data_IF_447009031145
#
_entry.id   IF_447009031145
#
_cell.length_a   1.000
_cell.length_b   1.000
_cell.length_c   1.000
_cell.angle_alpha   90.00
_cell.angle_beta   90.00
_cell.angle_gamma   90.00
#
_symmetry.space_group_name_H-M   'P 1'
#
loop_
_entity.id
_entity.type
_entity.pdbx_description
1 polymer ?
#
# COMPACT_ATOMS: atom_id res chain seq x y z
N UNK A 1 -0.28 5.78 29.08
CA UNK A 1 0.62 4.72 28.90
C UNK A 1 0.79 4.10 27.89
N UNK A 2 -0.61 3.96 27.00
CA UNK A 2 -1.39 3.07 26.05
C UNK A 2 -0.38 3.75 24.81
N UNK A 3 -0.54 4.93 25.12
CA UNK A 3 0.11 6.42 23.90
C UNK A 3 1.15 6.52 23.56
N UNK A 4 2.33 5.93 24.67
CA UNK A 4 3.81 6.18 24.64
C UNK A 4 3.67 4.95 24.10
N UNK A 5 3.46 3.67 24.50
CA UNK A 5 3.27 2.71 23.35
C UNK A 5 3.41 2.09 21.94
N UNK A 6 2.55 3.18 21.62
CA UNK A 6 2.35 3.25 20.08
C UNK A 6 3.16 4.22 19.62
N UNK A 7 2.86 5.80 19.97
CA UNK A 7 3.57 6.98 20.00
C UNK A 7 5.14 7.33 19.52
N UNK A 8 6.03 6.27 20.64
CA UNK A 8 7.05 6.23 20.85
C UNK A 8 7.69 5.57 19.92
N UNK A 9 7.13 4.20 19.76
CA UNK A 9 7.61 3.44 18.08
C UNK A 9 7.64 4.33 16.96
N UNK A 10 6.90 4.96 16.61
CA UNK A 10 6.65 5.96 15.78
C UNK A 10 7.10 7.06 15.22
N UNK A 11 7.60 7.72 16.60
CA UNK A 11 8.42 8.93 17.21
C UNK A 11 9.90 8.49 16.51
N UNK A 12 10.64 7.18 17.40
CA UNK A 12 11.65 6.42 16.37
C UNK A 12 12.14 5.90 15.29
N UNK A 13 11.13 5.90 14.44
CA UNK A 13 10.56 5.49 13.25
C UNK A 13 10.97 6.93 12.77
N UNK A 14 10.54 8.10 12.97
CA UNK A 14 10.67 9.13 12.00
C UNK A 14 11.42 10.31 12.78
N UNK A 15 12.39 9.29 13.62
CA UNK A 15 13.52 10.33 14.41
C UNK A 15 14.92 9.74 13.47
N UNK A 16 15.06 8.66 12.81
CA UNK A 16 16.32 8.40 12.05
C UNK A 16 16.07 7.97 10.72
N UNK A 17 15.98 9.06 9.75
CA UNK A 17 15.73 8.66 8.34
C UNK A 17 16.40 7.41 7.91
N UNK A 18 17.58 6.71 8.40
CA UNK A 18 17.85 5.58 7.88
C UNK A 18 16.79 4.61 8.23
N UNK A 19 16.65 4.77 9.42
CA UNK A 19 15.69 3.75 10.42
C UNK A 19 14.08 3.52 9.58
N UNK A 20 14.08 4.58 9.58
CA UNK A 20 12.95 4.92 8.64
C UNK A 20 12.89 4.18 7.70
N UNK A 21 14.01 4.15 6.58
CA UNK A 21 13.65 4.14 5.11
C UNK A 21 13.99 2.56 5.09
N UNK A 22 15.03 1.80 6.11
CA UNK A 22 14.77 0.65 5.75
C UNK A 22 13.68 -0.34 6.78
N UNK A 23 12.88 0.27 7.66
CA UNK A 23 11.61 -0.45 7.75
C UNK A 23 10.84 -0.10 6.41
N UNK A 24 10.40 1.06 6.11
CA UNK A 24 9.57 1.22 5.08
C UNK A 24 10.39 0.55 3.87
N UNK A 25 11.39 0.66 2.98
CA UNK A 25 11.95 -0.32 2.52
C UNK A 25 11.26 -1.96 2.31
N UNK A 26 11.40 -2.16 4.17
CA UNK A 26 11.21 -3.83 3.95
C UNK A 26 9.75 -3.73 4.24
N UNK A 27 9.00 -3.03 4.56
CA UNK A 27 7.70 -2.95 4.36
C UNK A 27 6.93 -2.94 2.80
N UNK A 28 7.33 -2.37 1.90
CA UNK A 28 7.01 -2.15 0.71
C UNK A 28 7.47 -3.22 0.06
N UNK A 29 8.37 -3.81 0.26
CA UNK A 29 9.28 -4.54 -0.53
C UNK A 29 8.32 -6.34 -0.38
N UNK A 30 8.24 -6.64 0.74
CA UNK A 30 7.21 -7.57 1.82
C UNK A 30 5.72 -7.21 1.06
N UNK A 31 5.44 -6.06 0.79
CA UNK A 31 4.12 -6.22 -0.07
C UNK A 31 4.53 -6.16 -1.36
N UNK A 32 5.03 -6.06 -1.83
CA UNK A 32 5.35 -6.13 -3.51
C UNK A 32 5.38 -7.61 -3.60
N UNK A 33 6.13 -8.23 -3.07
CA UNK A 33 6.67 -10.08 -3.09
C UNK A 33 4.99 -10.46 -2.94
N UNK A 34 4.54 -10.33 -1.74
CA UNK A 34 3.11 -10.58 -1.60
C UNK A 34 1.97 -10.36 -2.87
N UNK A 35 2.05 -8.92 -3.35
CA UNK A 35 1.16 -9.09 -4.85
C UNK A 35 1.67 -9.57 -5.38
N UNK A 36 2.81 -9.64 -6.03
CA UNK A 36 3.09 -10.46 -6.78
C UNK A 36 3.37 -11.84 -7.34
N UNK A 37 3.08 -12.99 -5.83
CA UNK A 37 2.41 -13.89 -5.59
C UNK A 37 1.32 -14.38 -5.79
N UNK A 38 0.37 -13.45 -5.37
CA UNK A 38 -0.83 -13.40 -5.38
C UNK A 38 -1.43 -13.44 -7.01
N UNK A 39 -0.77 -12.37 -7.76
CA UNK A 39 -0.81 -12.65 -9.14
C UNK A 39 -0.38 -13.61 -9.79
N UNK A 40 0.85 -13.78 -9.82
CA UNK A 40 1.32 -15.20 -10.35
C UNK A 40 0.49 -16.53 -10.07
N UNK A 41 0.28 -16.61 -8.93
CA UNK A 41 -0.16 -17.97 -8.54
C UNK A 41 -1.93 -18.02 -8.45
N UNK A 42 -2.58 -16.84 -8.79
CA UNK A 42 -3.63 -16.81 -9.29
C UNK A 42 -4.64 -17.17 -7.73
N UNK A 43 -3.84 -16.39 -6.60
CA UNK A 43 -4.56 -17.39 -5.44
C UNK A 43 -6.06 -16.39 -5.35
N UNK A 44 -7.24 -16.98 -5.70
CA UNK A 44 -8.62 -16.73 -5.29
C UNK A 44 -8.67 -16.67 -3.61
N UNK A 45 -8.34 -15.44 -3.37
CA UNK A 45 -8.65 -15.07 -2.09
C UNK A 45 -9.82 -15.07 -2.13
N UNK A 46 -10.65 -16.18 -1.58
CA UNK A 46 -11.60 -16.34 -0.65
C UNK A 46 -10.75 -15.59 0.51
N UNK A 47 -10.98 -13.73 0.32
CA UNK A 47 -11.13 -13.40 1.75
C UNK A 47 -12.18 -14.09 2.31
N UNK A 48 -11.59 -14.72 3.77
CA UNK A 48 -13.08 -15.32 4.45
C UNK A 48 -14.28 -14.27 4.25
N UNK A 49 -15.24 -14.47 3.47
CA UNK A 49 -16.07 -13.45 3.37
C UNK A 49 -16.13 -13.28 5.07
N UNK A 50 -16.31 -12.33 5.82
CA UNK A 50 -16.94 -12.40 7.03
C UNK A 50 -18.22 -13.21 6.95
N UNK A 51 -18.13 -13.90 8.14
CA UNK A 51 -19.07 -15.15 8.02
C UNK A 51 -20.24 -14.13 7.97
N UNK A 52 -21.60 -14.17 7.68
CA UNK A 52 -22.44 -13.93 7.17
C UNK A 52 -22.71 -13.19 8.20
N UNK A 53 -22.68 -13.98 9.78
CA UNK A 53 -23.05 -13.35 11.13
C UNK A 53 -22.17 -12.02 11.23
N UNK A 54 -21.09 -12.01 10.97
CA UNK A 54 -19.41 -10.96 10.89
C UNK A 54 -20.76 -9.48 9.96
N UNK A 55 -20.44 -10.09 9.03
CA UNK A 55 -21.00 -8.43 8.09
C UNK A 55 -22.05 -8.19 9.12
N UNK A 56 -23.44 -8.80 9.37
CA UNK A 56 -24.33 -8.42 9.66
C UNK A 56 -24.01 -7.97 11.66
N UNK A 57 -23.64 -8.14 12.34
CA UNK A 57 -22.73 -8.24 13.34
C UNK A 57 -22.19 -6.16 12.81
N UNK A 58 -21.33 -6.35 11.93
CA UNK A 58 -20.82 -4.77 11.49
C UNK A 58 -21.91 -3.93 11.30
N UNK A 59 -23.05 -4.47 10.50
CA UNK A 59 -23.96 -3.36 10.04
C UNK A 59 -25.03 -3.02 11.20
N UNK A 60 -24.86 -4.11 11.98
CA UNK A 60 -25.77 -3.88 13.35
C UNK A 60 -25.07 -2.59 14.16
N UNK A 61 -23.77 -2.55 14.06
CA UNK A 61 -23.02 -1.97 14.81
C UNK A 61 -23.05 -0.30 14.11
N UNK A 62 -22.86 -0.24 12.80
CA UNK A 62 -22.99 0.47 11.94
C UNK A 62 -24.29 1.36 12.30
N UNK A 63 -25.55 0.77 12.74
CA UNK A 63 -26.73 1.32 12.85
C UNK A 63 -26.96 1.73 13.90
N UNK A 64 -26.28 1.00 15.03
CA UNK A 64 -26.18 1.19 16.85
C UNK A 64 -25.27 2.81 16.73
N UNK A 65 -24.15 2.91 16.47
CA UNK A 65 -22.95 4.07 16.55
C UNK A 65 -22.91 4.60 14.38
N UNK A 66 -23.22 5.94 14.64
CA UNK A 66 -23.50 7.03 13.52
C UNK A 66 -22.08 7.09 12.58
N UNK A 67 -21.39 5.90 12.29
CA UNK A 67 -19.76 5.78 12.12
C UNK A 67 -19.56 4.62 10.72
N UNK A 68 -19.40 5.24 9.82
CA UNK A 68 -19.65 4.77 8.31
C UNK A 68 -18.36 3.90 8.21
N UNK A 69 -18.10 2.60 8.62
CA UNK A 69 -17.22 2.01 8.73
C UNK A 69 -16.40 1.73 7.05
N UNK A 70 -17.76 1.57 6.34
CA UNK A 70 -16.98 1.60 4.96
C UNK A 70 -16.33 2.55 4.46
N UNK A 71 -16.58 3.64 4.48
CA UNK A 71 -15.62 4.97 4.53
C UNK A 71 -14.29 5.44 5.19
N UNK A 72 -14.26 4.86 6.52
CA UNK A 72 -13.03 4.33 7.08
C UNK A 72 -12.65 3.71 6.75
N UNK A 73 -12.88 2.51 6.32
CA UNK A 73 -12.09 1.35 5.61
C UNK A 73 -11.36 1.68 4.03
N UNK A 74 -11.92 2.49 2.94
CA UNK A 74 -12.07 3.86 2.28
C UNK A 74 -10.64 4.90 2.44
N UNK A 75 -10.72 5.34 3.58
CA UNK A 75 -10.49 6.72 4.28
C UNK A 75 -8.28 5.40 4.48
N UNK A 76 -8.33 4.72 5.18
CA UNK A 76 -7.06 3.94 5.70
C UNK A 76 -6.68 3.53 4.47
N UNK A 77 -7.19 2.89 3.49
CA UNK A 77 -6.90 2.66 1.91
C UNK A 77 -5.94 3.70 1.39
N UNK A 78 -6.65 4.62 1.50
CA UNK A 78 -5.90 6.32 0.70
C UNK A 78 -4.71 6.58 1.54
N UNK A 79 -5.14 6.26 2.65
CA UNK A 79 -3.73 6.64 3.68
C UNK A 79 -2.86 6.22 3.19
N UNK A 80 -3.06 4.80 3.13
CA UNK A 80 -1.80 3.98 3.39
C UNK A 80 -1.03 4.39 1.62
N UNK A 81 -1.91 4.43 0.48
CA UNK A 81 -1.01 4.21 -1.06
C UNK A 81 -0.25 6.02 -0.75
N UNK A 82 -1.67 6.93 0.00
CA UNK A 82 -0.40 8.06 0.20
C UNK A 82 0.99 8.21 0.81
N UNK A 83 1.00 7.33 1.71
CA UNK A 83 2.41 7.01 2.28
C UNK A 83 3.44 6.13 1.72
N UNK A 84 2.99 5.40 0.78
CA UNK A 84 3.60 4.71 -0.67
C UNK A 84 4.18 5.96 -1.43
N UNK A 85 3.46 6.69 -1.88
CA UNK A 85 3.97 7.99 -2.86
C UNK A 85 4.68 9.00 -2.23
N UNK A 86 4.62 9.17 -0.88
CA UNK A 86 5.49 10.14 0.40
C UNK A 86 7.12 9.29 0.30
N UNK A 87 7.12 7.91 0.33
CA UNK A 87 8.01 7.23 0.08
C UNK A 87 8.85 6.97 -1.16
N UNK A 88 8.40 7.20 -2.08
CA UNK A 88 8.35 7.12 -3.64
C UNK A 88 9.47 8.67 -4.15
N UNK A 89 8.69 9.75 -3.69
CA UNK A 89 9.37 11.03 -3.34
C UNK A 89 10.35 11.01 -2.91
N UNK A 90 10.08 10.56 -1.57
CA UNK A 90 11.57 10.54 -0.65
C UNK A 90 12.61 9.90 -1.49
N UNK A 91 12.57 8.49 -2.10
CA UNK A 91 13.36 8.01 -2.81
C UNK A 91 13.99 8.63 -4.12
N UNK A 92 13.15 9.54 -4.58
CA UNK A 92 13.44 10.29 -6.12
C UNK A 92 14.72 11.26 -5.53
N UNK A 93 14.63 11.79 -4.15
CA UNK A 93 15.61 12.62 -3.85
C UNK A 93 17.29 12.08 -4.19
N UNK A 94 17.11 10.87 -3.60
CA UNK A 94 18.35 9.79 -3.25
C UNK A 94 19.06 8.95 -4.33
N UNK A 95 18.30 9.60 -6.05
CA UNK A 95 18.73 8.74 -6.99
C UNK A 95 19.36 9.31 -7.86
N UNK A 96 20.52 9.79 -8.54
CA UNK A 96 21.08 10.40 -9.39
C UNK A 96 20.84 10.18 -11.41
N UNK A 97 20.69 8.84 -11.59
CA UNK A 97 20.86 8.65 -12.53
C UNK A 97 19.01 8.59 -13.06
N UNK A 98 18.68 9.29 -14.42
CA UNK A 98 17.28 10.06 -14.87
C UNK A 98 16.50 8.31 -14.97
N UNK A 99 17.27 7.46 -15.16
CA UNK A 99 16.42 6.12 -15.88
C UNK A 99 15.48 6.35 -14.23
N UNK A 100 15.99 5.94 -13.40
CA UNK A 100 15.26 5.13 -12.26
C UNK A 100 14.68 6.48 -11.40
N UNK A 101 14.88 7.77 -11.77
CA UNK A 101 14.01 9.11 -11.59
C UNK A 101 12.55 8.66 -12.51
N UNK A 102 12.69 8.46 -13.87
CA UNK A 102 11.23 8.10 -14.68
C UNK A 102 11.24 7.11 -14.26
N UNK A 103 11.99 5.97 -13.59
CA UNK A 103 10.74 4.34 -12.96
C UNK A 103 10.35 5.39 -11.93
N UNK A 104 10.87 5.53 -11.21
CA UNK A 104 10.25 6.24 -9.96
C UNK A 104 8.77 7.13 -9.56
N UNK A 105 8.87 7.86 -10.86
CA UNK A 105 7.41 9.00 -11.66
C UNK A 105 6.37 7.79 -12.06
N UNK A 106 6.95 7.04 -12.74
CA UNK A 106 6.04 5.90 -13.39
C UNK A 106 5.33 4.72 -12.19
N UNK A 107 6.05 4.41 -11.23
CA UNK A 107 4.98 4.21 -9.93
C UNK A 107 4.56 4.87 -9.16
N UNK A 108 4.88 6.04 -8.87
CA UNK A 108 4.05 7.41 -8.11
C UNK A 108 2.95 7.25 -9.04
N UNK A 109 2.87 7.63 -10.52
CA UNK A 109 1.53 7.95 -11.32
C UNK A 109 0.49 6.68 -10.62
N UNK A 110 1.26 5.35 -11.12
CA UNK A 110 0.77 4.14 -10.56
C UNK A 110 -0.47 3.87 -9.64
N UNK A 111 0.21 4.12 -8.52
CA UNK A 111 -0.06 4.48 -6.72
C UNK A 111 -1.67 5.84 -7.11
N UNK A 112 -1.28 6.95 -7.78
CA UNK A 112 -2.16 8.03 -7.73
C UNK A 112 -3.50 7.97 -8.84
N UNK A 113 -3.27 6.89 -9.60
CA UNK A 113 -4.38 6.37 -10.51
C UNK A 113 -5.22 5.49 -9.66
N UNK A 114 -4.48 4.64 -8.73
CA UNK A 114 -5.25 3.83 -8.13
C UNK A 114 -6.11 4.42 -6.86
N UNK A 115 -5.34 5.43 -6.35
CA UNK A 115 -6.00 6.50 -5.17
C UNK A 115 -7.54 7.34 -5.61
N UNK A 116 -7.66 7.92 -7.37
CA UNK A 116 -8.33 8.58 -7.41
C UNK A 116 -9.45 7.47 -8.02
N UNK A 117 -9.11 6.29 -8.28
CA UNK A 117 -10.31 4.94 -8.53
C UNK A 117 -10.84 4.51 -7.85
N UNK A 118 -10.20 4.26 -6.32
CA UNK A 118 -10.56 3.93 -4.94
C UNK A 118 -11.60 5.10 -4.84
N UNK A 119 -11.01 6.27 -4.36
CA UNK A 119 -12.49 7.40 -4.35
C UNK A 119 -13.04 7.73 -5.20
N UNK A 120 -13.15 7.22 -6.53
CA UNK A 120 -14.29 7.60 -7.72
C UNK A 120 -15.12 6.42 -7.18
N UNK A 121 -15.11 4.91 -7.10
CA UNK A 121 -16.05 4.11 -7.27
C UNK A 121 -16.80 3.65 -5.85
N UNK A 122 -16.87 4.15 -4.74
CA UNK A 122 -17.38 4.49 -3.69
C UNK A 122 -17.56 2.98 -3.04
N UNK A 123 -16.96 2.23 -3.28
CA UNK A 123 -17.57 0.76 -3.51
C UNK A 123 -15.85 -0.07 -3.02
N UNK A 124 -16.24 -1.13 -2.36
CA UNK A 124 -15.24 -1.93 -2.14
C UNK A 124 -14.21 -2.59 -3.22
N UNK A 125 -13.49 -1.71 -3.67
CA UNK A 125 -12.55 -2.09 -4.66
C UNK A 125 -11.23 -2.83 -3.83
N UNK A 126 -11.62 -3.61 -3.05
CA UNK A 126 -10.33 -4.64 -2.11
C UNK A 126 -9.60 -4.55 -3.57
N UNK A 127 -8.22 -5.02 -2.71
CA UNK A 127 -7.17 -5.33 -3.42
C UNK A 127 -7.22 -6.91 -4.12
N UNK A 128 -8.75 -7.51 -4.01
CA UNK A 128 -9.24 -8.36 -4.89
C UNK A 128 -8.90 -8.02 -6.37
N UNK A 129 -8.23 -8.33 -7.06
CA UNK A 129 -8.11 -8.77 -8.38
C UNK A 129 -9.45 -8.85 -8.91
N UNK A 130 -9.37 -7.50 -9.62
CA UNK A 130 -10.39 -7.58 -10.51
C UNK A 130 -10.95 -8.64 -11.39
N UNK A 131 -12.05 -9.14 -11.55
CA UNK A 131 -12.09 -10.38 -12.70
C UNK A 131 -11.53 -10.31 -14.11
N UNK A 132 -11.08 -8.87 -14.52
CA UNK A 132 -10.29 -9.16 -15.54
C UNK A 132 -8.69 -8.67 -15.21
N UNK A 133 -8.93 -10.09 -16.02
CA UNK A 133 -7.25 -10.97 -15.75
C UNK A 133 -5.83 -9.34 -16.31
N UNK A 134 -6.18 -8.36 -16.76
CA UNK A 134 -5.25 -7.08 -17.71
C UNK A 134 -5.36 -6.24 -16.22
N UNK A 135 -6.05 -6.11 -15.41
CA UNK A 135 -5.82 -5.19 -13.99
C UNK A 135 -5.04 -6.05 -13.04
N UNK A 136 -4.74 -7.02 -13.24
CA UNK A 136 -3.70 -8.34 -12.60
C UNK A 136 -2.49 -8.29 -12.85
N UNK A 137 -2.12 -8.39 -14.06
CA UNK A 137 -1.12 -8.17 -14.83
C UNK A 137 -0.17 -6.95 -14.89
N UNK A 138 -1.22 -5.74 -14.86
CA UNK A 138 -0.85 -4.09 -14.50
C UNK A 138 -0.30 -3.92 -13.09
N UNK A 139 -0.82 -5.03 -12.36
CA UNK A 139 -0.23 -4.66 -10.86
C UNK A 139 0.90 -5.45 -10.47
N UNK A 140 1.19 -6.60 -11.18
CA UNK A 140 2.26 -7.04 -10.89
C UNK A 140 3.30 -6.62 -11.16
N UNK A 141 3.06 -5.95 -12.68
CA UNK A 141 3.67 -5.13 -13.42
C UNK A 141 4.97 -3.77 -12.70
N UNK A 142 3.79 -3.31 -11.87
CA UNK A 142 3.58 -2.05 -11.04
C UNK A 142 4.84 -2.20 -9.70
N UNK A 143 3.88 -3.40 -8.88
CA UNK A 143 4.49 -4.08 -7.70
C UNK A 143 6.29 -4.48 -7.97
N UNK A 144 6.20 -4.88 -9.19
CA UNK A 144 7.39 -5.16 -9.97
C UNK A 144 8.89 -4.34 -10.33
N UNK A 145 8.05 -3.37 -10.70
CA UNK A 145 8.87 -1.86 -11.00
C UNK A 145 9.00 -1.58 -9.71
N UNK A 146 7.91 -0.78 -8.32
CA UNK A 146 7.94 -1.20 -7.16
C UNK A 146 9.64 -1.90 -6.08
N UNK A 147 9.31 -2.64 -6.59
CA UNK A 147 10.72 -3.77 -6.02
C UNK A 147 12.25 -3.59 -6.80
N UNK A 148 12.32 -3.31 -7.87
CA UNK A 148 13.45 -2.89 -8.35
C UNK A 148 13.83 -1.68 -7.83
N UNK A 149 12.63 -0.70 -7.90
CA UNK A 149 13.34 1.01 -7.32
C UNK A 149 13.65 0.91 -5.59
N UNK A 150 13.07 -0.07 -4.99
CA UNK A 150 13.07 0.23 -3.72
C UNK A 150 14.76 -1.08 -3.25
N UNK A 151 14.89 -1.56 -4.14
CA UNK A 151 16.08 -2.88 -4.08
C UNK A 151 17.55 -1.54 -4.86
N UNK A 152 17.46 -0.80 -5.50
CA UNK A 152 18.44 -0.16 -5.98
C UNK A 152 18.82 1.13 -5.29
N UNK A 153 17.79 2.10 -5.15
CA UNK A 153 17.85 2.99 -3.69
C UNK A 153 18.61 2.49 -2.63
N UNK A 154 17.89 1.35 -2.12
CA UNK A 154 18.67 0.99 -1.31
C UNK A 154 20.35 0.45 -0.99
N UNK A 155 20.20 -0.23 -1.98
CA UNK A 155 21.78 -0.25 -2.57
C UNK A 155 22.48 0.80 -2.71
N UNK A 156 22.28 1.76 -3.41
CA UNK A 156 22.92 3.19 -3.39
C UNK A 156 22.59 4.00 -2.42
N UNK A 157 22.09 3.81 -1.29
CA UNK A 157 21.66 4.41 -0.02
C UNK A 157 22.56 3.93 1.68
N UNK A 158 22.62 2.65 1.36
CA UNK A 158 23.42 1.87 2.03
C UNK A 158 24.83 1.51 1.74
N UNK A 159 25.32 1.68 0.45
CA UNK A 159 26.95 1.88 -0.09
C UNK A 159 27.59 3.05 0.58
#
# INVERSE_FOLDING_TARGET
>A
MIITFFVLPVFILFSNHNTFFVIMALILLVNAFRSIYISAVGYKKGIPKLAEEDEEFIDDMEASVDFDFKRFDTGTRVVKYAIYILFYIYCYFFVNSIILKILITAVILYWLYYIINTIKENGFFSMAFSKKKSQRILSAIANSFAAIVILVVAFNKLK
#
